data_IF_855912571974
#
_entry.id   IF_855912571974
#
_cell.length_a   1.000
_cell.length_b   1.000
_cell.length_c   1.000
_cell.angle_alpha   90.00
_cell.angle_beta   90.00
_cell.angle_gamma   90.00
#
_symmetry.space_group_name_H-M   'P 1'
#
loop_
_entity.id
_entity.type
_entity.pdbx_description
1 polymer ?
#
# COMPACT_ATOMS: atom_id res chain seq x y z
N UNK A 1 -38.51 -7.72 -18.48
CA UNK A 1 -38.12 -6.43 -17.28
C UNK A 1 -36.93 -7.61 -16.40
N UNK A 2 -36.01 -8.00 -16.23
CA UNK A 2 -34.78 -8.12 -15.73
C UNK A 2 -34.50 -8.33 -14.36
N UNK A 3 -35.16 -8.69 -13.26
CA UNK A 3 -34.91 -8.36 -12.22
C UNK A 3 -33.51 -8.85 -11.86
N UNK A 4 -32.75 -7.28 -11.23
CA UNK A 4 -31.15 -7.69 -10.80
C UNK A 4 -30.84 -8.76 -9.96
N UNK A 5 -30.41 -9.55 -10.20
CA UNK A 5 -29.75 -11.02 -9.78
C UNK A 5 -28.98 -10.46 -8.06
N UNK A 6 -29.68 -11.03 -7.03
CA UNK A 6 -29.41 -10.72 -5.66
C UNK A 6 -27.94 -11.18 -5.73
N UNK A 7 -27.57 -9.89 -5.38
CA UNK A 7 -25.81 -10.48 -4.61
C UNK A 7 -25.42 -11.03 -3.80
N UNK A 8 -24.51 -11.87 -2.95
CA UNK A 8 -24.70 -12.54 -1.72
C UNK A 8 -23.73 -11.38 -0.65
N UNK A 9 -24.01 -11.69 0.51
CA UNK A 9 -23.69 -10.38 1.08
C UNK A 9 -22.34 -10.56 1.15
N UNK A 10 -21.37 -11.82 1.31
CA UNK A 10 -20.43 -12.08 1.27
C UNK A 10 -19.50 -11.25 0.10
N UNK A 11 -20.19 -11.41 -1.39
CA UNK A 11 -20.06 -10.36 -2.35
C UNK A 11 -20.09 -8.84 -2.06
N UNK A 12 -21.14 -8.37 -1.40
CA UNK A 12 -20.96 -7.22 -0.61
C UNK A 12 -20.34 -6.53 -0.13
N UNK A 13 -19.71 -7.27 0.50
CA UNK A 13 -18.49 -7.16 1.57
C UNK A 13 -17.25 -6.84 1.23
N UNK A 14 -16.87 -7.61 0.33
CA UNK A 14 -15.60 -7.93 -0.62
C UNK A 14 -16.15 -6.26 -1.38
N UNK A 15 -16.17 -6.36 -1.71
CA UNK A 15 -17.07 -4.31 -2.68
C UNK A 15 -16.86 -3.27 -1.84
N UNK A 16 -17.30 -3.89 -1.11
CA UNK A 16 -17.29 -2.44 0.11
C UNK A 16 -15.69 -2.56 0.94
N UNK A 17 -15.37 -3.61 1.03
CA UNK A 17 -13.80 -3.83 1.34
C UNK A 17 -12.44 -3.10 0.29
N UNK A 18 -12.76 -3.49 -0.83
CA UNK A 18 -12.04 -3.33 -1.87
C UNK A 18 -12.12 -1.96 -2.35
N UNK A 19 -13.33 -1.58 -2.39
CA UNK A 19 -13.63 0.45 -2.19
C UNK A 19 -12.95 1.27 -1.11
N UNK A 20 -12.98 0.57 0.01
CA UNK A 20 -12.17 1.25 1.39
C UNK A 20 -10.73 1.02 1.24
N UNK A 21 -10.02 -0.08 0.89
CA UNK A 21 -9.03 -0.19 0.16
C UNK A 21 -8.15 0.70 -0.80
N UNK A 22 -9.05 0.80 -1.88
CA UNK A 22 -8.45 2.13 -3.04
C UNK A 22 -8.44 3.23 -2.42
N UNK A 23 -9.68 3.89 -1.35
CA UNK A 23 -9.31 5.09 -0.64
C UNK A 23 -8.14 5.79 0.24
N UNK A 24 -8.17 4.35 1.15
CA UNK A 24 -6.77 4.43 1.86
C UNK A 24 -5.68 5.03 1.25
N UNK A 25 -5.33 3.91 0.05
CA UNK A 25 -4.13 4.31 -0.80
C UNK A 25 -3.98 5.65 -1.06
N UNK A 26 -5.64 6.02 -1.61
CA UNK A 26 -5.69 7.59 -2.68
C UNK A 26 -5.31 8.35 -1.40
N UNK A 27 -5.95 8.11 -0.04
CA UNK A 27 -5.21 8.99 0.97
C UNK A 27 -3.80 8.59 1.16
N UNK A 28 -3.50 7.95 1.29
CA UNK A 28 -1.68 7.55 1.66
C UNK A 28 -1.07 8.07 0.93
N UNK A 29 -1.29 8.79 -0.47
CA UNK A 29 -0.77 8.68 -2.00
C UNK A 29 -0.67 10.34 -1.18
N UNK A 30 -1.65 10.84 -1.12
CA UNK A 30 -2.03 12.61 -1.27
C UNK A 30 -1.68 13.30 -0.05
N UNK A 31 -1.85 12.45 1.49
CA UNK A 31 -1.82 12.95 2.64
C UNK A 31 -0.66 13.54 3.36
N UNK A 32 0.68 12.57 3.13
CA UNK A 32 1.91 13.12 3.55
C UNK A 32 2.30 14.45 3.30
N UNK A 33 2.02 14.72 1.89
CA UNK A 33 2.56 15.79 1.48
C UNK A 33 1.84 17.81 1.71
N UNK A 34 0.85 17.47 2.59
CA UNK A 34 -0.32 18.06 3.72
C UNK A 34 0.29 18.28 5.17
N UNK A 35 0.29 19.58 5.24
CA UNK A 35 0.71 19.65 6.36
C UNK A 35 -0.10 19.00 7.54
N UNK A 36 -0.22 18.81 9.22
CA UNK A 36 -1.36 17.71 9.75
C UNK A 36 -2.67 19.02 10.00
N UNK A 37 -2.58 19.49 10.26
CA UNK A 37 -3.77 20.81 9.73
C UNK A 37 -4.64 20.86 8.89
N UNK A 38 -3.84 20.48 7.58
CA UNK A 38 -4.83 20.19 6.76
C UNK A 38 -4.62 18.96 5.92
N UNK A 39 -4.76 17.97 6.90
CA UNK A 39 -4.72 16.60 6.26
C UNK A 39 -6.10 16.26 6.21
N UNK A 40 -6.93 16.88 7.41
CA UNK A 40 -8.33 16.15 7.55
C UNK A 40 -9.39 16.95 6.53
N UNK A 41 -9.08 18.38 6.61
CA UNK A 41 -9.77 18.89 5.24
C UNK A 41 -9.73 18.26 3.91
N UNK A 42 -8.40 18.55 3.36
CA UNK A 42 -7.94 17.72 2.36
C UNK A 42 -8.51 16.01 1.94
N UNK A 43 -8.56 15.33 2.92
CA UNK A 43 -9.21 13.95 3.10
C UNK A 43 -10.14 13.59 2.53
N UNK A 44 -11.38 15.10 3.24
CA UNK A 44 -12.81 14.79 3.14
C UNK A 44 -12.97 15.27 1.79
N UNK A 45 -12.49 16.27 1.45
CA UNK A 45 -12.51 16.87 -0.01
C UNK A 45 -12.16 15.71 -1.41
N UNK A 46 -11.08 14.83 -0.67
CA UNK A 46 -10.74 13.53 -1.71
C UNK A 46 -11.80 12.55 -1.70
N UNK A 47 -12.49 12.30 -0.49
CA UNK A 47 -13.49 10.73 -0.56
C UNK A 47 -15.02 11.69 -0.92
N UNK A 48 -14.94 12.63 -0.59
CA UNK A 48 -16.28 13.51 -1.72
C UNK A 48 -16.29 12.96 -3.02
N UNK A 49 -15.30 13.14 -3.58
CA UNK A 49 -15.08 13.23 -5.06
C UNK A 49 -14.68 12.08 -5.72
N UNK A 50 -14.32 10.87 -5.19
CA UNK A 50 -13.91 9.61 -5.16
C UNK A 50 -15.03 8.65 -4.53
N UNK A 51 -15.76 8.91 -3.83
CA UNK A 51 -16.75 8.11 -3.06
C UNK A 51 -18.10 8.79 -2.47
N UNK A 52 -18.75 9.64 -3.24
CA UNK A 52 -19.78 10.14 -3.06
C UNK A 52 -20.97 10.27 -2.00
N UNK A 53 -21.12 8.84 -2.38
CA UNK A 53 -22.24 7.76 -1.40
C UNK A 53 -22.42 7.50 -0.17
N UNK A 54 -20.95 7.92 -0.07
CA UNK A 54 -20.46 7.26 1.45
C UNK A 54 -20.72 8.40 2.82
N UNK A 55 -21.44 8.03 3.82
CA UNK A 55 -21.35 9.08 5.18
C UNK A 55 -20.71 9.68 5.82
N UNK A 56 -21.26 10.95 5.92
CA UNK A 56 -19.71 11.64 6.64
C UNK A 56 -19.22 11.28 8.15
N UNK A 57 -20.12 10.23 8.54
CA UNK A 57 -19.64 9.67 9.97
C UNK A 57 -18.11 8.58 9.51
N UNK A 58 -18.90 7.94 8.22
CA UNK A 58 -17.51 6.48 7.91
C UNK A 58 -16.31 7.66 7.05
N UNK A 59 -16.83 8.43 6.46
CA UNK A 59 -15.63 9.72 5.86
C UNK A 59 -14.85 9.83 6.77
N UNK A 60 -15.27 10.17 7.79
CA UNK A 60 -14.45 10.66 9.27
C UNK A 60 -13.87 9.85 9.75
N UNK A 61 -14.31 8.73 9.95
CA UNK A 61 -13.77 7.10 10.57
C UNK A 61 -12.54 6.90 9.80
N UNK A 62 -12.36 6.62 8.10
CA UNK A 62 -11.54 6.52 7.74
C UNK A 62 -10.35 7.31 7.30
N UNK A 63 -10.61 8.83 7.58
CA UNK A 63 -9.61 10.14 7.44
C UNK A 63 -9.10 9.69 8.88
N UNK A 64 -9.64 9.40 9.77
CA UNK A 64 -9.28 9.33 11.33
C UNK A 64 -7.71 8.42 11.45
N UNK A 65 -8.61 7.18 10.87
CA UNK A 65 -7.28 5.95 10.99
C UNK A 65 -6.26 6.05 9.98
N UNK A 66 -6.74 6.99 8.90
CA UNK A 66 -5.32 7.15 7.85
C UNK A 66 -4.28 7.94 8.57
N UNK A 67 -4.95 8.90 9.04
CA UNK A 67 -4.02 10.10 9.35
C UNK A 67 -3.34 9.61 11.06
N UNK A 68 -3.91 8.82 11.94
CA UNK A 68 -2.82 7.59 13.01
C UNK A 68 -2.20 6.96 12.19
N UNK A 69 -2.41 6.26 10.86
CA UNK A 69 -1.10 5.96 10.37
C UNK A 69 -0.24 6.89 9.95
N UNK A 70 0.11 7.75 9.30
CA UNK A 70 1.09 8.90 9.24
C UNK A 70 1.25 9.58 10.21
N UNK A 71 0.87 9.14 11.47
CA UNK A 71 1.78 9.64 12.46
C UNK A 71 2.62 8.56 13.54
N UNK A 72 2.10 7.89 13.22
CA UNK A 72 2.27 6.54 13.88
C UNK A 72 4.09 5.75 13.98
N UNK A 73 4.67 5.86 15.03
CA UNK A 73 6.05 5.75 15.62
C UNK A 73 6.38 4.35 14.88
N UNK A 74 5.93 3.62 14.19
CA UNK A 74 5.92 2.46 13.53
C UNK A 74 6.03 2.28 11.65
N UNK A 75 5.58 3.58 11.48
CA UNK A 75 5.57 4.07 10.23
C UNK A 75 6.38 5.37 9.98
N UNK A 76 7.11 5.78 10.18
CA UNK A 76 7.68 7.11 10.75
C UNK A 76 9.07 6.78 9.70
N UNK A 77 9.10 5.80 9.28
CA UNK A 77 10.13 5.27 7.49
C UNK A 77 9.75 5.74 6.64
N UNK A 78 8.32 5.11 6.77
CA UNK A 78 7.57 4.92 5.54
C UNK A 78 7.09 6.32 4.16
N UNK A 79 6.72 7.35 5.59
CA UNK A 79 6.45 8.59 5.18
C UNK A 79 7.03 9.71 4.78
N UNK A 80 8.37 9.30 4.63
CA UNK A 80 9.17 10.66 4.40
C UNK A 80 9.17 11.72 3.25
N UNK A 81 9.32 13.02 3.33
CA UNK A 81 9.44 13.74 2.75
C UNK A 81 9.64 13.93 1.51
N UNK A 82 10.93 13.41 0.75
CA UNK A 82 11.36 12.64 -0.55
C UNK A 82 10.72 11.50 -0.91
N UNK A 83 10.26 11.00 0.07
CA UNK A 83 9.38 9.46 -0.59
C UNK A 83 8.23 9.99 -1.62
N UNK A 84 8.57 8.74 -3.01
CA UNK A 84 7.69 9.14 -4.13
C UNK A 84 6.59 8.33 -3.72
N UNK A 85 5.30 8.57 -4.44
CA UNK A 85 3.89 7.27 -4.21
C UNK A 85 3.34 7.13 -5.63
N UNK A 86 2.97 6.20 -5.47
CA UNK A 86 2.22 5.31 -7.51
C UNK A 86 3.25 5.84 -8.10
N UNK A 87 4.70 4.77 -7.55
CA UNK A 87 5.96 4.88 -8.83
C UNK A 87 4.88 3.32 -9.77
N UNK A 88 4.91 3.92 -11.07
CA UNK A 88 4.97 2.74 -11.92
C UNK A 88 5.96 2.23 -12.45
N UNK A 89 6.54 0.77 -12.41
CA UNK A 89 7.34 -0.24 -12.63
C UNK A 89 7.07 -0.82 -14.17
N UNK A 90 7.77 -1.41 -15.26
CA UNK A 90 7.58 -2.06 -16.03
C UNK A 90 8.99 -2.65 -16.57
N UNK A 91 9.41 -4.08 -17.20
CA UNK A 91 10.20 -4.57 -17.31
C UNK A 91 10.33 -5.68 -17.23
N UNK A 92 11.46 -6.36 -17.48
CA UNK A 92 11.60 -8.29 -17.74
C UNK A 92 12.27 -8.71 -16.47
N UNK A 93 11.64 -9.82 -16.20
CA UNK A 93 12.00 -10.77 -14.75
C UNK A 93 11.63 -11.88 -15.24
N UNK A 94 12.97 -12.77 -15.08
CA UNK A 94 13.38 -14.21 -15.94
C UNK A 94 12.23 -14.25 -16.99
N UNK A 95 12.18 -13.70 -17.68
CA UNK A 95 11.81 -13.67 -19.07
C UNK A 95 9.80 -13.44 -19.22
N UNK A 96 9.46 -12.94 -18.34
CA UNK A 96 8.37 -12.36 -18.02
C UNK A 96 8.00 -11.09 -17.61
N UNK A 97 7.59 -10.62 -19.02
CA UNK A 97 7.16 -9.04 -18.61
C UNK A 97 6.51 -8.58 -17.28
N UNK A 98 6.33 -7.28 -16.64
CA UNK A 98 6.03 -7.15 -15.06
C UNK A 98 5.59 -5.70 -15.49
N UNK A 99 4.39 -5.59 -15.09
CA UNK A 99 4.17 -4.43 -15.21
C UNK A 99 3.12 -3.96 -13.82
N UNK A 100 3.47 -2.88 -13.22
CA UNK A 100 3.13 -2.33 -11.87
C UNK A 100 2.90 -1.30 -11.15
N UNK A 101 2.69 -1.30 -9.85
CA UNK A 101 2.87 -0.13 -9.17
C UNK A 101 3.25 -0.20 -7.79
N UNK A 102 4.58 0.76 -7.01
CA UNK A 102 4.83 0.58 -6.08
C UNK A 102 4.17 1.72 -5.32
N UNK A 103 3.23 1.07 -4.90
CA UNK A 103 2.38 2.28 -3.48
C UNK A 103 3.41 3.36 -2.86
N UNK A 104 4.69 2.78 -2.09
CA UNK A 104 5.98 4.35 -1.63
C UNK A 104 7.19 3.68 -1.96
N UNK A 105 7.83 4.54 -2.70
CA UNK A 105 9.59 4.07 -2.47
C UNK A 105 10.12 5.67 -1.82
N UNK A 106 11.20 5.08 -1.06
CA UNK A 106 12.06 5.94 -0.14
C UNK A 106 12.71 5.39 -0.68
N UNK A 107 14.36 6.72 -1.31
CA UNK A 107 15.42 6.62 -2.16
C UNK A 107 16.66 7.89 -1.22
N UNK A 108 17.18 6.73 -0.44
CA UNK A 108 18.97 7.56 -0.02
C UNK A 108 20.05 6.74 -0.93
N UNK A 109 21.00 7.79 -0.09
CA UNK A 109 22.32 7.32 -0.94
C UNK A 109 22.44 6.14 -1.06
N UNK A 110 22.66 5.33 -0.42
CA UNK A 110 22.86 3.56 -0.31
C UNK A 110 21.92 2.49 -0.69
N UNK A 111 20.35 2.80 -0.32
CA UNK A 111 19.52 2.11 -0.22
C UNK A 111 18.03 3.04 -0.84
N UNK A 112 17.21 1.94 -1.36
CA UNK A 112 16.09 1.46 -1.89
C UNK A 112 15.09 1.01 -1.19
N UNK A 113 14.19 1.76 -0.15
CA UNK A 113 13.32 1.14 0.59
C UNK A 113 11.55 1.08 -0.73
N UNK A 114 10.72 -0.38 -0.98
CA UNK A 114 10.02 -0.23 -1.60
C UNK A 114 8.67 -0.68 -0.08
N UNK A 115 8.05 -0.45 -0.24
CA UNK A 115 6.55 -0.23 0.74
C UNK A 115 5.56 -0.27 -0.48
N UNK A 116 4.77 -1.67 0.49
CA UNK A 116 3.26 -2.13 -0.83
C UNK A 116 2.95 -1.72 0.39
N UNK A 117 1.24 -1.52 0.19
CA UNK A 117 -0.05 -1.24 1.50
C UNK A 117 -0.92 -2.25 1.25
N UNK A 118 -1.27 -3.03 2.68
CA UNK A 118 -2.35 -4.53 2.74
C UNK A 118 -3.64 -3.48 3.19
N UNK A 119 -4.40 -3.71 3.07
CA UNK A 119 -5.84 -2.67 3.28
C UNK A 119 -6.57 -4.14 3.03
N UNK A 120 -7.60 -4.30 4.41
CA UNK A 120 -8.45 -5.56 4.70
C UNK A 120 -7.40 -7.16 5.06
N UNK A 121 -7.98 -7.64 5.48
CA UNK A 121 -8.03 -9.32 5.45
C UNK A 121 -7.20 -9.13 7.22
N UNK A 122 -6.68 -10.47 7.23
CA UNK A 122 -5.59 -10.58 8.83
C UNK A 122 -4.06 -9.95 8.72
N UNK A 123 -4.19 -9.11 9.69
CA UNK A 123 -2.31 -8.62 9.33
C UNK A 123 -2.03 -10.35 10.40
N UNK A 124 -0.66 -10.63 9.54
CA UNK A 124 0.15 -11.54 10.35
C UNK A 124 0.59 -11.48 11.30
N UNK A 125 0.75 -12.57 12.13
CA UNK A 125 1.67 -12.33 13.73
C UNK A 125 3.07 -12.39 13.23
N UNK A 126 3.22 -13.16 12.23
CA UNK A 126 4.97 -13.42 11.83
C UNK A 126 5.41 -12.83 10.75
N UNK A 127 6.02 -12.45 9.86
CA UNK A 127 6.77 -12.39 8.64
C UNK A 127 6.43 -13.59 8.09
N UNK A 128 6.66 -15.00 8.80
CA UNK A 128 6.66 -16.24 7.92
C UNK A 128 5.46 -16.19 7.53
N UNK A 129 4.30 -15.77 7.94
CA UNK A 129 2.74 -16.02 7.72
C UNK A 129 2.44 -15.22 6.66
N UNK A 130 3.18 -14.10 5.68
CA UNK A 130 3.15 -13.26 4.61
C UNK A 130 2.41 -14.13 3.34
N UNK A 131 1.29 -13.62 3.55
CA UNK A 131 0.59 -14.37 1.73
C UNK A 131 1.82 -14.56 0.68
N UNK A 132 2.18 -15.97 0.05
CA UNK A 132 2.85 -16.08 -0.78
C UNK A 132 2.75 -14.76 -1.80
N UNK A 133 1.35 -14.93 -3.03
CA UNK A 133 1.08 -13.57 -3.37
C UNK A 133 1.80 -11.92 -3.22
N UNK A 134 2.06 -12.10 -2.04
CA UNK A 134 2.88 -10.67 -1.59
C UNK A 134 3.95 -10.33 -1.64
N UNK A 135 4.53 -11.66 -1.48
CA UNK A 135 6.28 -12.06 -1.59
C UNK A 135 6.63 -12.14 -2.75
N UNK A 136 5.58 -12.59 -3.70
CA UNK A 136 5.86 -12.59 -5.58
C UNK A 136 5.88 -11.52 -6.25
N UNK A 137 4.98 -10.54 -5.84
CA UNK A 137 4.81 -9.19 -6.13
C UNK A 137 5.90 -8.16 -5.68
N UNK A 138 6.30 -8.26 -4.54
CA UNK A 138 7.51 -7.75 -4.01
C UNK A 138 8.64 -8.11 -4.64
N UNK A 139 9.10 -9.71 -4.86
CA UNK A 139 9.88 -9.95 -5.30
C UNK A 139 10.27 -9.21 -6.94
N UNK A 140 9.08 -9.25 -7.91
CA UNK A 140 9.44 -8.44 -9.12
C UNK A 140 9.78 -7.46 -8.91
N UNK A 141 8.90 -6.71 -8.16
CA UNK A 141 9.16 -4.97 -7.86
C UNK A 141 10.59 -4.94 -7.25
N UNK A 142 11.23 -5.60 -6.59
CA UNK A 142 12.42 -5.71 -5.90
C UNK A 142 13.48 -5.75 -7.17
N UNK A 143 13.12 -6.80 -8.05
CA UNK A 143 14.37 -7.42 -8.72
C UNK A 143 13.99 -6.16 -10.33
N UNK A 144 13.12 -5.48 -10.35
CA UNK A 144 13.16 -4.32 -11.34
C UNK A 144 14.20 -3.28 -11.11
N UNK A 145 13.63 -3.15 -9.49
CA UNK A 145 14.17 -1.79 -8.59
C UNK A 145 15.87 -1.76 -8.66
N UNK A 146 16.18 -3.01 -8.70
CA UNK A 146 17.72 -3.32 -8.89
C UNK A 146 18.47 -3.54 -10.20
N UNK A 147 17.88 -3.56 -11.29
CA UNK A 147 18.04 -2.82 -12.46
C UNK A 147 18.52 -1.67 -12.28
N UNK A 148 17.34 -0.61 -11.80
CA UNK A 148 17.59 0.75 -12.26
C UNK A 148 18.73 1.11 -11.36
N UNK A 149 18.86 0.23 -10.08
CA UNK A 149 19.49 0.94 -8.63
C UNK A 149 20.48 -0.57 -8.73
N UNK A 150 21.48 -0.44 -9.71
CA UNK A 150 22.43 -1.82 -9.08
C UNK A 150 23.83 -1.45 -8.19
N UNK A 151 23.59 -0.15 -7.25
CA UNK A 151 24.84 -0.01 -6.45
C UNK A 151 24.02 -0.09 -5.35
N UNK A 152 22.89 0.23 -5.19
CA UNK A 152 21.86 0.64 -3.67
C UNK A 152 21.31 -0.98 -3.73
N UNK A 153 21.15 -1.21 -1.99
CA UNK A 153 20.30 -2.22 -1.37
C UNK A 153 18.87 -1.77 -1.62
N UNK A 154 17.87 -2.52 -2.03
CA UNK A 154 16.57 -2.58 -2.49
C UNK A 154 15.82 -3.30 -1.35
N UNK A 155 15.45 -3.34 -0.01
CA UNK A 155 14.21 -3.71 1.00
C UNK A 155 13.24 -3.41 0.54
N UNK A 156 12.18 -4.74 1.30
CA UNK A 156 11.24 -4.64 0.93
C UNK A 156 10.00 -4.72 2.22
N UNK A 157 8.69 -3.90 1.89
CA UNK A 157 8.19 -3.49 3.20
C UNK A 157 6.76 -3.72 2.70
N UNK A 158 5.87 -4.32 3.76
CA UNK A 158 4.27 -4.65 3.61
C UNK A 158 3.95 -3.50 5.03
N UNK A 159 2.90 -2.49 4.86
CA UNK A 159 2.49 -2.06 5.41
C UNK A 159 0.90 -2.13 5.41
N UNK A 160 0.80 -2.95 6.89
CA UNK A 160 -0.68 -2.67 7.09
C UNK A 160 -1.86 -2.00 7.89
N UNK A 161 -2.14 -1.78 6.68
CA UNK A 161 -3.28 -0.19 7.17
C UNK A 161 -4.18 -0.42 7.64
N UNK A 162 -4.69 -1.63 8.59
CA UNK A 162 -5.88 -1.74 9.09
C UNK A 162 -4.93 -2.22 10.96
N UNK A 163 -3.89 -2.03 11.01
CA UNK A 163 -3.38 -2.02 12.20
C UNK A 163 -1.99 -1.36 12.05
N UNK A 164 -0.99 -0.09 12.59
CA UNK A 164 0.44 0.60 11.94
C UNK A 164 0.93 -0.62 12.13
N UNK A 165 1.34 -1.38 11.65
CA UNK A 165 2.40 -2.56 11.17
C UNK A 165 3.15 -2.54 10.29
N UNK A 166 4.13 -2.35 9.81
CA UNK A 166 5.31 -2.33 8.95
C UNK A 166 5.98 -3.47 9.24
N UNK A 167 6.15 -4.30 8.01
CA UNK A 167 6.99 -5.62 8.36
C UNK A 167 7.86 -5.77 6.94
N UNK A 168 9.21 -5.87 7.42
CA UNK A 168 10.37 -6.56 6.66
C UNK A 168 10.10 -7.48 5.89
N UNK A 169 10.18 -7.83 4.45
CA UNK A 169 10.13 -9.55 4.18
C UNK A 169 11.45 -9.02 3.24
N UNK A 170 12.90 -8.66 3.01
CA UNK A 170 13.47 -8.85 2.40
C UNK A 170 14.06 -9.83 2.50
N UNK A 171 14.39 -10.14 3.66
CA UNK A 171 15.12 -11.77 3.80
C UNK A 171 14.26 -13.41 3.15
N UNK A 172 12.62 -12.85 3.42
CA UNK A 172 12.13 -13.94 2.84
C UNK A 172 11.76 -13.72 1.34
N UNK A 173 12.02 -12.79 0.53
CA UNK A 173 12.78 -12.78 -0.48
C UNK A 173 13.71 -12.98 -0.52
N UNK A 174 14.64 -12.75 -0.35
CA UNK A 174 16.16 -13.32 -1.00
C UNK A 174 16.07 -14.82 -0.61
N UNK A 175 15.57 -15.45 -0.02
CA UNK A 175 15.68 -16.95 0.31
C UNK A 175 14.69 -17.59 -0.72
N UNK A 176 13.29 -17.22 -1.28
CA UNK A 176 12.95 -17.60 -2.29
C UNK A 176 13.64 -17.53 -3.39
N UNK A 177 14.53 -16.62 -3.77
CA UNK A 177 15.31 -16.22 -4.70
C UNK A 177 16.47 -17.57 -4.98
N UNK A 178 16.82 -18.23 -4.25
CA UNK A 178 17.52 -18.62 -3.54
C UNK A 178 17.04 -20.46 -4.11
N UNK A 179 15.86 -20.73 -3.86
CA UNK A 179 15.45 -21.97 -4.25
C UNK A 179 14.81 -22.45 -5.37
#
# INVERSE_FOLDING_TARGET
>A
MDEPAAQSPLTIGRVAAVKRGILVHSLLEVLPRHSETDRFAVARKLIKTRAPGISDDAADELIRSVVSLLTAPECAGVFLPDSLSEVPVSGVVNDRVVNGRIDRVAISENEVRLFDYKSGGRVPDGVNETPEAYILQMAAYRALTRQIYPDKTVRCFLLWTEAPKVVEITDLIAERERN
#
